data_IF_290901667967
#
_entry.id   IF_290901667967
#
_cell.length_a   1.000
_cell.length_b   1.000
_cell.length_c   1.000
_cell.angle_alpha   90.00
_cell.angle_beta   90.00
_cell.angle_gamma   90.00
#
_symmetry.space_group_name_H-M   'P 1'
#
loop_
_entity.id
_entity.type
_entity.pdbx_description
1 polymer ?
#
# COMPACT_ATOMS: atom_id res chain seq x y z
N UNK A 1 5.30 -14.37 -47.45
CA UNK A 1 5.34 -13.13 -46.44
C UNK A 1 6.07 -13.52 -45.39
N UNK A 2 7.12 -12.73 -45.48
CA UNK A 2 7.59 -12.67 -43.63
C UNK A 2 6.78 -11.59 -43.12
N UNK A 3 6.60 -11.87 -41.68
CA UNK A 3 5.49 -11.20 -40.87
C UNK A 3 6.84 -10.61 -39.70
N UNK A 4 7.29 -9.60 -40.51
CA UNK A 4 8.25 -8.41 -39.95
C UNK A 4 6.92 -7.59 -38.62
N UNK A 5 5.95 -8.19 -38.18
CA UNK A 5 5.48 -7.11 -37.80
C UNK A 5 6.57 -6.62 -36.70
N UNK A 6 6.43 -5.03 -36.31
CA UNK A 6 7.24 -4.25 -35.90
C UNK A 6 7.29 -4.63 -34.53
N UNK A 7 8.30 -5.30 -33.57
CA UNK A 7 7.81 -5.40 -32.38
C UNK A 7 7.74 -4.09 -31.63
N UNK A 8 7.06 -3.57 -31.74
CA UNK A 8 7.12 -1.85 -30.60
C UNK A 8 7.35 -2.37 -29.20
N UNK A 9 9.05 -2.57 -29.17
CA UNK A 9 9.46 -2.22 -27.79
C UNK A 9 8.77 -0.76 -27.65
N UNK A 10 7.54 -1.19 -26.53
CA UNK A 10 7.24 0.25 -25.45
C UNK A 10 8.17 0.79 -24.73
N UNK A 11 9.20 1.07 -25.28
CA UNK A 11 10.29 1.91 -23.72
C UNK A 11 9.36 2.86 -23.06
N UNK A 12 9.01 2.42 -21.77
CA UNK A 12 8.56 3.06 -20.89
C UNK A 12 9.34 4.58 -20.57
N UNK A 13 8.83 5.73 -20.42
CA UNK A 13 9.79 7.22 -20.72
C UNK A 13 10.02 6.99 -19.10
N UNK A 14 10.94 8.01 -18.75
CA UNK A 14 11.49 8.16 -17.35
C UNK A 14 10.71 8.90 -16.89
N UNK A 15 9.60 9.74 -17.56
CA UNK A 15 8.23 10.36 -16.40
C UNK A 15 7.86 9.68 -16.59
N UNK A 16 7.25 8.94 -17.47
CA UNK A 16 5.90 7.68 -16.43
C UNK A 16 6.93 6.56 -15.68
N UNK A 17 7.59 5.79 -15.73
CA UNK A 17 8.26 5.43 -14.78
C UNK A 17 8.28 6.11 -13.39
N UNK A 18 8.66 7.32 -13.52
CA UNK A 18 8.89 8.41 -12.21
C UNK A 18 7.31 8.82 -11.60
N UNK A 19 6.25 8.67 -12.64
CA UNK A 19 5.03 9.11 -12.31
C UNK A 19 4.22 8.04 -11.34
N UNK A 20 4.52 6.05 -11.85
CA UNK A 20 4.15 5.14 -11.50
C UNK A 20 4.73 4.56 -10.09
N UNK A 21 6.32 5.24 -9.74
CA UNK A 21 6.47 5.03 -8.93
C UNK A 21 5.93 5.75 -7.31
N UNK A 22 6.10 7.45 -7.91
CA UNK A 22 5.58 8.36 -6.84
C UNK A 22 3.59 7.85 -6.53
N UNK A 23 2.82 7.41 -7.96
CA UNK A 23 1.74 6.93 -7.88
C UNK A 23 1.84 5.83 -6.01
N UNK A 24 2.75 4.64 -6.68
CA UNK A 24 2.93 3.55 -5.72
C UNK A 24 2.86 3.50 -4.29
N UNK A 25 3.61 5.02 -4.40
CA UNK A 25 4.51 5.03 -3.08
C UNK A 25 3.15 5.72 -2.03
N UNK A 26 2.59 6.87 -2.82
CA UNK A 26 1.48 7.45 -2.75
C UNK A 26 0.37 6.69 -1.79
N UNK A 27 -0.16 5.37 -2.90
CA UNK A 27 -1.25 4.33 -2.31
C UNK A 27 -0.75 3.70 -1.68
N UNK A 28 0.91 3.26 -1.71
CA UNK A 28 1.17 2.42 0.07
C UNK A 28 0.93 3.43 1.40
N UNK A 29 1.41 4.79 1.25
CA UNK A 29 0.90 5.32 2.39
C UNK A 29 -0.92 5.91 2.28
N UNK A 30 -1.13 5.30 1.55
CA UNK A 30 -2.86 5.32 1.79
C UNK A 30 -3.49 4.32 2.34
N UNK A 31 -2.90 3.44 2.50
CA UNK A 31 -3.41 2.43 3.10
C UNK A 31 -3.13 2.61 4.97
N UNK A 32 -2.46 3.60 5.26
CA UNK A 32 -2.05 4.31 6.63
C UNK A 32 -3.51 4.83 6.96
N UNK A 33 -4.83 4.94 6.29
CA UNK A 33 -5.89 5.34 6.94
C UNK A 33 -6.77 4.43 7.14
N UNK A 34 -7.14 4.00 8.29
CA UNK A 34 -8.09 2.39 8.43
C UNK A 34 -9.29 2.59 7.66
N UNK A 35 -9.62 3.84 7.29
CA UNK A 35 -11.45 4.41 6.65
C UNK A 35 -10.95 3.85 5.35
N UNK A 36 -9.96 4.30 4.82
CA UNK A 36 -9.83 3.77 3.55
C UNK A 36 -9.15 2.17 3.10
N UNK A 37 -8.72 1.49 3.97
CA UNK A 37 -8.90 -0.04 4.37
C UNK A 37 -10.27 -0.64 4.32
N UNK A 38 -10.98 0.10 5.48
CA UNK A 38 -12.26 -0.38 5.31
C UNK A 38 -13.04 -0.13 3.89
N UNK A 39 -12.68 0.73 3.56
CA UNK A 39 -13.65 0.71 2.14
C UNK A 39 -12.85 -0.30 1.10
N UNK A 40 -11.78 -0.48 1.03
CA UNK A 40 -11.10 -1.61 0.48
C UNK A 40 -12.18 -2.73 0.52
N UNK A 41 -11.86 -3.06 1.66
CA UNK A 41 -12.54 -4.92 2.29
C UNK A 41 -13.78 -4.24 1.72
N UNK A 42 -14.87 -3.48 2.10
CA UNK A 42 -16.36 -3.29 1.66
C UNK A 42 -16.73 -3.72 0.13
N UNK A 43 -15.52 -2.94 -0.58
CA UNK A 43 -15.77 -3.38 -2.05
C UNK A 43 -15.36 -4.67 -2.61
N UNK A 44 -14.87 -5.92 -1.80
CA UNK A 44 -13.64 -6.87 -1.74
C UNK A 44 -13.05 -6.72 -2.68
N UNK A 45 -11.93 -6.05 -2.77
CA UNK A 45 -10.71 -5.39 -2.92
C UNK A 45 -9.68 -6.88 -2.56
N UNK A 46 -9.93 -6.90 -1.25
CA UNK A 46 -9.16 -8.09 -0.50
C UNK A 46 -9.25 -9.73 -0.33
N UNK A 47 -10.75 -9.96 -1.69
CA UNK A 47 -10.74 -11.27 -2.19
C UNK A 47 -10.53 -11.45 -3.04
N UNK A 48 -9.72 -10.38 -4.02
CA UNK A 48 -9.46 -10.11 -5.47
C UNK A 48 -7.93 -10.82 -5.08
N UNK A 49 -7.39 -12.46 -6.26
CA UNK A 49 -6.01 -12.47 -5.95
C UNK A 49 -5.15 -11.25 -6.84
N UNK A 50 -5.90 -10.84 -7.76
CA UNK A 50 -4.91 -9.63 -8.81
C UNK A 50 -4.83 -8.63 -7.85
N UNK A 51 -5.56 -8.35 -6.66
CA UNK A 51 -5.43 -7.08 -5.54
C UNK A 51 -4.15 -7.91 -4.50
N UNK A 52 -4.46 -8.84 -4.25
CA UNK A 52 -3.12 -9.56 -3.32
C UNK A 52 -2.01 -10.02 -3.93
N UNK A 53 -1.85 -10.17 -5.01
CA UNK A 53 -0.73 -9.61 -5.89
C UNK A 53 -0.09 -8.74 -5.98
N UNK A 54 -0.85 -7.39 -6.13
CA UNK A 54 -0.10 -6.10 -6.04
C UNK A 54 0.46 -5.80 -4.62
N UNK A 55 0.07 -6.02 -3.37
CA UNK A 55 0.26 -5.85 -2.32
C UNK A 55 1.32 -6.41 -2.09
N UNK A 56 1.60 -7.89 -2.56
CA UNK A 56 3.03 -8.62 -2.42
C UNK A 56 3.96 -7.70 -3.50
N UNK A 57 3.59 -7.29 -4.62
CA UNK A 57 4.24 -6.77 -5.63
C UNK A 57 4.58 -5.04 -5.14
N UNK A 58 4.74 -4.30 -4.03
CA UNK A 58 4.25 -3.10 -3.41
C UNK A 58 5.75 -3.57 -2.67
N UNK A 59 5.99 -4.57 -1.74
CA UNK A 59 7.09 -5.46 -1.05
C UNK A 59 8.51 -4.60 -1.75
N UNK A 60 8.13 -4.65 -2.98
CA UNK A 60 9.76 -4.41 -3.43
C UNK A 60 10.04 -2.39 -3.11
N UNK A 61 9.18 -1.96 -2.88
CA UNK A 61 9.49 -0.46 -2.58
C UNK A 61 9.97 -0.48 -0.36
N UNK A 62 9.96 -1.28 -0.28
CA UNK A 62 10.86 -1.70 1.10
C UNK A 62 12.25 -2.45 1.07
N UNK A 63 12.94 -2.06 0.02
CA UNK A 63 14.10 -2.29 -0.39
C UNK A 63 14.90 -1.03 -0.68
N UNK A 64 15.88 -0.89 -0.12
CA UNK A 64 16.61 0.55 -1.16
C UNK A 64 16.97 -0.05 -2.49
N UNK A 65 16.96 1.07 -3.28
CA UNK A 65 16.86 2.36 -3.19
C UNK A 65 15.50 3.25 -2.46
N UNK A 66 14.49 2.64 -2.58
CA UNK A 66 13.28 2.94 -2.78
C UNK A 66 12.74 3.19 -1.47
N UNK A 67 12.98 2.44 -0.42
CA UNK A 67 12.93 2.85 1.39
C UNK A 67 12.45 4.20 1.12
N UNK A 68 14.06 4.96 1.23
CA UNK A 68 14.43 6.54 1.46
C UNK A 68 13.33 7.38 1.26
N UNK A 69 12.06 6.87 0.31
CA UNK A 69 11.32 7.97 0.10
C UNK A 69 9.86 7.92 0.70
N UNK A 70 9.71 6.35 1.60
CA UNK A 70 8.89 6.67 1.81
C UNK A 70 8.70 7.46 3.76
N UNK A 71 7.98 7.92 3.77
CA UNK A 71 7.49 9.70 4.64
C UNK A 71 7.01 8.85 6.02
N UNK A 72 6.03 7.73 5.84
CA UNK A 72 5.70 7.13 6.55
C UNK A 72 5.92 5.60 6.97
N UNK A 73 6.91 5.57 8.43
CA UNK A 73 7.21 4.13 8.33
C UNK A 73 5.81 2.94 8.87
N UNK A 74 4.67 3.94 9.45
CA UNK A 74 3.80 3.27 9.19
C UNK A 74 3.07 2.00 7.99
N UNK A 75 3.22 2.92 7.33
CA UNK A 75 2.64 1.85 6.25
C UNK A 75 3.10 0.19 5.36
N UNK A 76 4.52 0.61 6.15
CA UNK A 76 5.63 -0.38 6.27
C UNK A 76 4.62 -1.60 7.34
N UNK A 77 4.25 -1.22 8.47
CA UNK A 77 3.55 -1.90 9.47
C UNK A 77 2.20 -2.67 8.94
N UNK A 78 1.35 -1.62 8.44
CA UNK A 78 -0.09 -1.79 7.37
C UNK A 78 0.08 -3.17 6.83
N UNK A 79 1.39 -2.73 5.77
CA UNK A 79 1.58 -3.75 4.67
C UNK A 79 1.53 -5.23 4.82
N UNK A 80 2.57 -5.04 6.29
CA UNK A 80 2.77 -6.63 7.02
C UNK A 80 1.47 -7.47 7.51
N UNK A 81 0.70 -6.61 8.30
CA UNK A 81 -0.67 -6.72 8.78
C UNK A 81 -1.49 -7.27 7.61
N UNK A 82 -1.60 -6.43 6.58
CA UNK A 82 -2.31 -6.65 5.86
C UNK A 82 -2.12 -8.08 4.84
N UNK A 83 -0.79 -9.02 5.17
CA UNK A 83 -0.85 -10.28 4.62
C UNK A 83 -1.68 -11.65 5.53
N UNK A 84 -2.12 -11.17 6.65
CA UNK A 84 -2.94 -11.77 7.49
C UNK A 84 -4.03 -11.82 6.40
N UNK A 85 -4.83 -12.78 6.51
CA UNK A 85 -6.51 -13.06 5.67
C UNK A 85 -7.54 -12.57 7.13
N UNK A 86 -7.40 -13.06 8.59
CA UNK A 86 -8.27 -12.73 9.45
C UNK A 86 -8.22 -11.04 9.10
N UNK A 87 -6.89 -10.40 9.00
CA UNK A 87 -7.19 -8.67 9.48
C UNK A 87 -7.92 -8.40 8.12
N UNK A 88 -7.42 -8.95 6.97
CA UNK A 88 -8.29 -8.15 5.79
C UNK A 88 -9.71 -8.31 6.06
N UNK A 89 -9.90 -9.53 6.62
CA UNK A 89 -11.53 -9.99 6.44
C UNK A 89 -12.51 -9.31 7.82
N UNK A 90 -11.12 -8.92 9.00
CA UNK A 90 -12.16 -8.06 10.22
C UNK A 90 -12.08 -6.94 9.85
N UNK A 91 -11.61 -6.05 8.88
CA UNK A 91 -11.59 -4.65 8.64
C UNK A 91 -13.17 -4.53 7.88
N UNK A 92 -13.69 -5.91 7.52
CA UNK A 92 -15.49 -5.47 7.11
C UNK A 92 -15.95 -4.75 8.49
N UNK A 93 -15.93 -4.99 9.65
CA UNK A 93 -16.04 -4.47 10.88
C UNK A 93 -15.95 -3.25 11.15
N UNK A 94 -17.15 -2.10 11.67
CA UNK A 94 -16.66 -0.87 11.97
C UNK A 94 -15.89 -1.17 13.40
N UNK A 95 -16.03 -2.32 14.11
CA UNK A 95 -15.16 -1.59 15.25
C UNK A 95 -13.59 -1.77 15.37
N UNK A 96 -13.62 -3.08 14.24
CA UNK A 96 -11.90 -3.13 13.91
C UNK A 96 -11.44 -1.84 13.34
N UNK A 97 -11.48 -0.91 12.39
CA UNK A 97 -11.60 0.37 11.80
C UNK A 97 -11.41 1.22 13.11
N UNK A 98 -12.63 1.51 14.04
CA UNK A 98 -12.02 2.49 15.33
C UNK A 98 -10.65 1.66 16.22
N UNK A 99 -10.89 0.34 16.49
CA UNK A 99 -9.67 0.09 17.29
C UNK A 99 -8.32 0.06 16.14
N UNK A 100 -8.14 0.35 14.71
CA UNK A 100 -7.23 0.78 14.35
C UNK A 100 -6.74 2.29 14.08
N UNK A 101 -7.92 3.32 14.21
CA UNK A 101 -7.62 4.38 14.46
C UNK A 101 -6.77 4.81 15.64
N UNK A 102 -7.93 4.14 16.77
CA UNK A 102 -7.04 4.42 17.98
C UNK A 102 -5.71 4.28 18.54
N UNK A 103 -5.54 2.88 17.80
CA UNK A 103 -4.14 2.75 17.60
C UNK A 103 -2.65 3.17 17.28
N UNK A 104 -3.53 4.13 15.89
CA UNK A 104 -2.41 4.92 15.06
C UNK A 104 -2.37 6.28 15.90
N UNK A 105 -3.21 6.96 16.65
CA UNK A 105 -3.63 7.97 17.33
C UNK A 105 -2.93 7.78 18.63
N UNK A 106 -2.59 6.85 19.08
CA UNK A 106 -1.96 6.68 20.33
C UNK A 106 -0.22 6.00 19.85
N UNK A 107 -0.20 5.45 18.69
CA UNK A 107 1.52 5.55 18.34
C UNK A 107 1.53 7.00 17.98
N UNK A 108 0.59 8.20 17.24
CA UNK A 108 1.20 9.22 16.98
C UNK A 108 1.62 10.43 18.16
N UNK A 109 0.60 10.36 19.09
CA UNK A 109 0.66 10.90 20.39
C UNK A 109 2.16 10.11 20.91
N UNK A 110 2.44 9.59 21.27
CA UNK A 110 3.34 8.88 22.02
C UNK A 110 4.72 9.55 21.19
N UNK A 111 4.55 9.04 19.58
CA UNK A 111 5.40 9.65 18.74
C UNK A 111 6.10 11.28 18.99
N UNK A 112 5.19 12.19 19.01
CA UNK A 112 5.03 13.36 19.39
C UNK A 112 5.51 13.79 20.54
N UNK A 113 5.48 13.26 21.75
CA UNK A 113 5.52 13.69 23.04
C UNK A 113 6.95 13.41 22.77
N UNK A 114 7.76 12.52 22.66
CA UNK A 114 9.25 11.51 22.38
C UNK A 114 10.21 12.73 22.08
N UNK A 115 9.53 13.77 21.36
CA UNK A 115 9.95 14.64 20.68
C UNK A 115 10.03 16.28 20.95
N UNK A 116 9.59 16.18 22.42
CA UNK A 116 9.92 17.35 23.65
C UNK A 116 10.45 17.32 24.64
#
# INVERSE_FOLDING_TARGET
MSNDEPNIEFEESEFESKLRLESEIEFLQSLTDPRYLHYLSKEGYFLQNEFLNYLKYLRYLLKEPYIKHLRFPTSIAILNILEDEDFRMSMLKESCVQALCDQLDYHWLNFAYDRL
#
